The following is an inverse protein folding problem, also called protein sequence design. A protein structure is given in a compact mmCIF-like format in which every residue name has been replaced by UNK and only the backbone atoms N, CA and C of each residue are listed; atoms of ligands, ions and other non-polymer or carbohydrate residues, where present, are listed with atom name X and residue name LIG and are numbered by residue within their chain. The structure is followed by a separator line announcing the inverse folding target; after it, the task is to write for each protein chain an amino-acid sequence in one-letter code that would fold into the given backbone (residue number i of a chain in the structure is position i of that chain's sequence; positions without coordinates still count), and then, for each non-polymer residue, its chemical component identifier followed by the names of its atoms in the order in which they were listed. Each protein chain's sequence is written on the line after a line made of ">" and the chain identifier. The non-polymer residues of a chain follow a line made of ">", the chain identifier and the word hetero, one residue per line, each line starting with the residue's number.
data_IF_604160729392
#
_entry.id   IF_604160729392
#
_cell.length_a   1.000
_cell.length_b   1.000
_cell.length_c   1.000
_cell.angle_alpha   90.00
_cell.angle_beta   90.00
_cell.angle_gamma   90.00
#
_symmetry.space_group_name_H-M   'P 1'
#
loop_
_entity.id
_entity.type
_entity.pdbx_description
1 polymer ?
#
# COMPACT_ATOMS: atom_id res chain seq x y z
N UNK A 1 -32.19 -21.74 68.96
CA UNK A 1 -33.25 -20.76 67.15
C UNK A 1 -31.76 -20.69 66.85
N UNK A 2 -31.42 -20.84 65.71
CA UNK A 2 -30.41 -20.10 64.28
C UNK A 2 -31.23 -19.72 63.56
N UNK A 3 -30.60 -18.22 63.13
CA UNK A 3 -31.35 -17.22 62.13
C UNK A 3 -30.36 -17.60 61.41
N UNK A 4 -30.46 -18.33 60.11
CA UNK A 4 -29.57 -18.01 59.09
C UNK A 4 -29.74 -16.53 58.01
N UNK A 5 -28.87 -16.36 58.00
CA UNK A 5 -28.63 -15.14 57.30
C UNK A 5 -28.31 -15.28 55.67
N UNK A 6 -28.85 -15.26 55.00
CA UNK A 6 -28.84 -15.31 53.22
C UNK A 6 -28.23 -13.87 52.90
N UNK A 7 -26.32 -14.00 52.85
CA UNK A 7 -26.13 -12.85 51.71
C UNK A 7 -26.32 -13.40 50.17
N UNK A 8 -27.17 -12.13 49.97
CA UNK A 8 -27.32 -12.81 48.87
C UNK A 8 -26.15 -12.01 47.29
N UNK A 9 -25.17 -12.61 47.07
CA UNK A 9 -23.95 -11.89 46.27
C UNK A 9 -25.06 -11.63 44.54
N UNK A 10 -25.23 -10.21 44.56
CA UNK A 10 -25.22 -9.35 43.35
C UNK A 10 -24.19 -9.71 41.93
N UNK A 11 -24.00 -10.72 41.42
CA UNK A 11 -22.77 -10.40 40.16
C UNK A 11 -23.27 -9.60 39.42
N UNK A 12 -22.67 -8.32 39.47
CA UNK A 12 -23.01 -7.44 38.36
C UNK A 12 -22.21 -7.46 37.41
N UNK A 13 -22.82 -8.32 36.45
CA UNK A 13 -22.09 -8.51 35.12
C UNK A 13 -21.78 -7.05 33.88
N UNK A 14 -20.47 -7.01 33.94
CA UNK A 14 -19.58 -6.19 33.18
C UNK A 14 -19.43 -6.03 32.27
N UNK A 15 -20.88 -6.07 31.22
CA UNK A 15 -20.99 -5.87 29.68
C UNK A 15 -19.85 -5.02 28.76
N UNK A 16 -18.42 -5.69 29.10
CA UNK A 16 -18.10 -5.26 27.61
C UNK A 16 -17.46 -5.09 26.60
N UNK A 17 -18.03 -4.35 26.43
CA UNK A 17 -18.54 -4.14 25.11
C UNK A 17 -17.17 -3.57 23.89
N UNK A 18 -16.64 -5.02 23.65
CA UNK A 18 -15.50 -4.63 22.37
C UNK A 18 -15.78 -4.34 21.72
N UNK A 19 -15.39 -2.75 21.76
CA UNK A 19 -15.94 -2.08 19.91
C UNK A 19 -14.82 -3.09 18.98
N UNK A 20 -15.32 -3.50 18.29
CA UNK A 20 -14.51 -4.06 16.95
C UNK A 20 -14.26 -2.77 16.25
N UNK A 21 -12.93 -2.07 16.54
CA UNK A 21 -12.25 -1.17 16.11
C UNK A 21 -11.30 -2.55 15.22
N UNK A 22 -11.38 -2.19 13.77
CA UNK A 22 -11.00 -3.04 12.83
C UNK A 22 -9.07 -2.78 12.90
N UNK A 23 -8.51 -4.10 13.67
CA UNK A 23 -7.26 -3.99 13.84
C UNK A 23 -6.66 -3.59 12.33
N UNK A 24 -5.19 -2.63 12.12
CA UNK A 24 -4.80 -2.45 11.70
C UNK A 24 -3.90 -3.50 11.09
N UNK A 25 -4.30 -3.88 9.44
CA UNK A 25 -4.03 -4.94 8.88
C UNK A 25 -1.91 -4.94 8.56
N UNK A 26 -1.25 -5.90 9.95
CA UNK A 26 -0.08 -5.98 9.66
C UNK A 26 0.60 -6.81 8.82
N UNK A 27 1.38 -6.60 7.53
CA UNK A 27 1.87 -7.20 6.80
C UNK A 27 3.52 -7.73 7.26
N UNK A 28 3.36 -9.24 6.97
CA UNK A 28 4.53 -10.16 7.63
C UNK A 28 5.28 -11.02 6.23
N UNK A 29 6.73 -10.59 5.90
CA UNK A 29 7.65 -11.24 5.44
C UNK A 29 7.22 -12.67 5.73
N UNK A 30 7.25 -13.45 5.33
CA UNK A 30 7.87 -14.82 5.42
C UNK A 30 9.13 -14.99 5.30
N UNK A 31 9.79 -15.12 6.73
CA UNK A 31 11.51 -15.17 7.07
C UNK A 31 11.55 -16.69 5.47
N UNK A 32 11.43 -16.98 4.42
CA UNK A 32 11.44 -18.13 3.25
C UNK A 32 13.34 -17.87 3.15
N UNK A 33 13.61 -17.20 3.28
CA UNK A 33 15.22 -16.95 2.53
C UNK A 33 15.91 -15.93 3.18
N UNK A 34 17.65 -16.13 2.94
CA UNK A 34 18.98 -15.13 3.44
C UNK A 34 18.85 -13.87 2.59
N UNK A 35 17.33 -13.29 1.99
CA UNK A 35 17.20 -12.23 1.33
C UNK A 35 16.97 -11.15 2.48
N UNK A 36 18.09 -9.97 2.01
CA UNK A 36 18.54 -8.93 2.75
C UNK A 36 17.20 -8.24 3.30
N UNK A 37 16.18 -8.13 2.03
CA UNK A 37 15.25 -7.72 1.94
C UNK A 37 13.91 -7.92 2.97
N UNK A 38 14.11 -9.05 2.86
CA UNK A 38 13.07 -9.86 4.18
C UNK A 38 13.50 -9.46 5.02
N UNK A 39 14.40 -9.47 5.48
CA UNK A 39 15.33 -8.90 7.31
C UNK A 39 14.93 -7.67 7.11
N UNK A 40 14.30 -6.88 6.33
CA UNK A 40 14.77 -5.42 6.44
C UNK A 40 13.52 -4.85 6.67
N UNK A 41 12.34 -5.64 5.76
CA UNK A 41 10.99 -5.68 6.15
C UNK A 41 10.24 -6.10 7.15
N UNK A 42 10.69 -6.95 7.85
CA UNK A 42 10.36 -7.63 8.72
C UNK A 42 8.57 -7.69 8.89
N UNK A 43 8.42 -7.17 10.26
CA UNK A 43 6.96 -7.06 10.70
C UNK A 43 6.36 -5.35 10.16
N UNK A 44 5.95 -5.40 8.92
CA UNK A 44 5.48 -3.54 9.29
C UNK A 44 4.31 -3.40 9.15
N UNK A 45 3.85 -2.43 9.12
CA UNK A 45 2.08 -1.77 9.69
C UNK A 45 2.08 -0.46 8.11
N UNK A 46 1.41 0.27 8.03
CA UNK A 46 1.28 1.14 7.85
C UNK A 46 1.31 2.27 8.22
N UNK A 47 1.84 3.25 7.31
CA UNK A 47 2.28 4.87 7.83
C UNK A 47 1.27 5.45 7.22
N UNK A 48 0.93 6.49 7.70
CA UNK A 48 0.26 7.45 7.04
C UNK A 48 0.94 9.23 6.48
N UNK A 49 0.88 9.24 5.32
CA UNK A 49 1.48 10.48 4.73
C UNK A 49 0.11 11.38 3.80
N UNK A 50 0.39 12.93 4.46
CA UNK A 50 -0.42 13.79 3.68
C UNK A 50 -0.23 14.44 2.69
N UNK A 51 -0.30 14.24 1.02
CA UNK A 51 0.43 14.94 0.29
C UNK A 51 -0.30 16.16 0.01
N UNK A 52 -0.12 17.05 0.32
CA UNK A 52 -0.35 18.57 -0.51
C UNK A 52 -0.77 18.77 -1.68
N UNK A 53 0.39 18.44 -2.60
CA UNK A 53 0.67 18.66 -3.79
C UNK A 53 -0.42 17.27 -4.88
N UNK A 54 -0.32 16.24 -3.90
CA UNK A 54 -1.56 15.41 -4.79
C UNK A 54 -2.57 15.59 -4.00
N UNK A 55 -3.18 16.16 -3.02
CA UNK A 55 -4.19 16.63 -2.67
C UNK A 55 -4.91 15.70 -1.82
N UNK A 56 -4.10 14.29 -1.22
CA UNK A 56 -4.55 13.04 -0.72
C UNK A 56 -3.69 12.74 0.50
N UNK A 57 -4.52 11.82 1.00
CA UNK A 57 -3.65 10.93 2.13
C UNK A 57 -3.13 9.63 1.58
N UNK A 58 -2.04 8.66 1.48
CA UNK A 58 -0.91 7.99 1.29
C UNK A 58 -0.86 7.30 2.49
N UNK A 59 -1.49 6.14 2.51
CA UNK A 59 -0.94 4.78 3.67
C UNK A 59 0.04 3.72 3.10
N UNK A 60 1.82 3.83 3.76
CA UNK A 60 2.40 3.21 3.00
C UNK A 60 2.88 2.34 3.72
N UNK A 61 3.87 1.72 3.68
CA UNK A 61 4.70 0.58 4.40
C UNK A 61 5.29 1.25 5.10
N UNK A 62 5.58 1.13 6.23
CA UNK A 62 6.23 2.00 7.77
C UNK A 62 7.82 2.14 7.57
N UNK A 63 8.13 0.65 6.78
CA UNK A 63 9.44 0.63 6.66
C UNK A 63 10.34 1.32 5.48
N UNK A 64 9.48 2.15 4.82
CA UNK A 64 9.64 3.18 3.63
C UNK A 64 10.39 4.42 4.51
N UNK A 65 10.83 5.18 3.64
CA UNK A 65 11.14 6.52 3.96
C UNK A 65 10.46 7.56 2.83
N UNK A 66 9.76 8.55 3.21
CA UNK A 66 9.05 9.34 2.21
C UNK A 66 10.52 10.34 1.39
N UNK A 67 10.62 10.58 0.38
CA UNK A 67 11.94 11.25 -0.58
C UNK A 67 11.07 12.22 -1.18
N UNK A 68 11.86 13.28 -0.37
CA UNK A 68 11.45 14.68 -1.24
C UNK A 68 11.60 14.57 -2.62
N UNK A 69 10.83 15.19 -3.42
CA UNK A 69 10.66 15.55 -4.77
C UNK A 69 10.21 17.14 -4.97
N UNK A 70 10.81 17.40 -6.29
CA UNK A 70 10.43 18.51 -6.65
C UNK A 70 9.09 19.13 -6.04
N UNK A 71 8.37 20.37 -6.12
CA UNK A 71 7.03 20.41 -5.42
C UNK A 71 5.93 20.72 -6.87
N UNK A 72 6.98 20.68 -7.84
CA UNK A 72 6.07 21.09 -9.68
C UNK A 72 6.09 19.26 -9.82
N UNK A 73 6.24 18.21 -9.26
CA UNK A 73 6.30 16.98 -10.06
C UNK A 73 4.58 16.52 -8.85
N UNK A 74 3.60 15.33 -10.27
CA UNK A 74 2.85 15.19 -9.51
C UNK A 74 3.18 13.79 -8.81
N UNK A 75 3.87 13.49 -8.13
CA UNK A 75 4.19 12.35 -7.38
C UNK A 75 5.13 12.63 -6.41
N UNK A 76 4.84 11.53 -5.35
CA UNK A 76 5.03 10.99 -4.19
C UNK A 76 6.29 10.11 -4.16
N UNK A 77 7.20 9.65 -3.78
CA UNK A 77 7.97 8.80 -3.52
C UNK A 77 8.38 8.28 -2.26
N UNK A 78 8.27 6.89 -2.01
CA UNK A 78 9.30 6.32 -0.81
C UNK A 78 9.72 4.92 -1.19
N UNK A 79 11.09 5.03 -0.36
CA UNK A 79 12.40 4.27 -0.63
C UNK A 79 12.38 3.52 0.51
N UNK A 80 13.23 2.63 0.30
CA UNK A 80 14.41 1.47 0.95
C UNK A 80 15.30 1.32 -0.07
N UNK A 81 16.27 1.44 0.76
CA UNK A 81 17.60 0.72 -0.53
C UNK A 81 17.25 0.40 -2.17
N UNK A 82 16.50 -0.86 -2.01
CA UNK A 82 16.37 -1.89 -3.31
C UNK A 82 14.97 -2.14 -3.90
N UNK A 83 14.36 -1.35 -3.17
CA UNK A 83 12.76 -1.07 -3.20
C UNK A 83 12.37 0.38 -3.14
N UNK A 84 11.51 0.41 -4.61
CA UNK A 84 10.78 1.98 -4.09
C UNK A 84 9.11 1.72 -4.43
N UNK A 85 8.31 2.57 -4.15
CA UNK A 85 6.95 2.89 -3.88
C UNK A 85 6.94 4.03 -4.87
N UNK A 86 6.31 4.63 -5.66
CA UNK A 86 5.64 5.55 -6.44
C UNK A 86 4.05 5.25 -6.52
N UNK A 87 3.54 7.11 -6.04
CA UNK A 87 2.26 7.18 -5.77
C UNK A 87 2.11 8.57 -7.04
N UNK A 88 1.35 8.73 -8.37
CA UNK A 88 1.89 9.46 -9.22
C UNK A 88 -0.09 9.83 -9.72
N UNK A 89 0.17 10.65 -9.74
CA UNK A 89 -1.10 11.73 -10.18
C UNK A 89 -1.24 12.22 -11.40
N UNK A 90 -2.02 12.00 -12.81
CA UNK A 90 -1.95 12.29 -13.78
C UNK A 90 -3.43 12.84 -14.13
N UNK A 91 -3.17 14.20 -14.56
CA UNK A 91 -4.50 14.78 -15.51
C UNK A 91 -4.55 14.61 -16.71
N UNK A 92 -5.36 14.00 -17.16
CA UNK A 92 -5.66 13.44 -18.28
C UNK A 92 -6.84 14.60 -18.95
N UNK A 93 -5.91 15.93 -19.02
CA UNK A 93 -6.33 16.97 -19.71
C UNK A 93 -5.11 17.47 -20.66
N UNK A 94 -5.89 17.07 -22.61
CA UNK A 94 -4.79 17.37 -23.25
C UNK A 94 -4.31 16.14 -23.80
N UNK A 95 -3.21 15.78 -24.40
CA UNK A 95 -2.41 14.86 -25.17
C UNK A 95 -1.49 14.36 -24.42
N UNK A 96 -1.89 14.22 -23.33
CA UNK A 96 -0.59 14.06 -21.41
C UNK A 96 -1.00 12.22 -21.53
N UNK A 97 -0.21 11.42 -21.72
CA UNK A 97 -0.47 10.13 -21.45
C UNK A 97 -0.15 9.86 -20.25
N UNK A 98 -1.21 8.82 -19.20
CA UNK A 98 -0.91 8.71 -18.11
C UNK A 98 0.28 7.48 -17.23
N UNK A 99 0.90 7.68 -16.73
CA UNK A 99 2.24 6.62 -16.30
C UNK A 99 1.59 5.15 -16.56
N UNK A 100 0.68 4.95 -16.26
CA UNK A 100 -0.04 3.39 -16.84
C UNK A 100 0.00 3.49 -18.21
N UNK A 101 -0.54 4.39 -18.98
CA UNK A 101 -0.32 4.43 -20.59
C UNK A 101 1.08 4.59 -21.13
N UNK A 102 2.18 5.47 -20.38
CA UNK A 102 3.48 5.12 -20.63
C UNK A 102 3.63 4.14 -20.56
N UNK A 103 3.88 2.90 -19.39
CA UNK A 103 3.82 1.71 -19.11
C UNK A 103 3.65 0.65 -20.02
N UNK A 104 2.35 0.86 -20.68
CA UNK A 104 1.58 -0.05 -21.89
C UNK A 104 2.78 0.10 -23.14
N UNK A 105 3.16 1.38 -23.09
CA UNK A 105 4.03 1.71 -24.45
C UNK A 105 5.20 1.32 -24.20
N UNK A 106 5.57 0.95 -23.27
CA UNK A 106 7.25 0.40 -22.92
C UNK A 106 6.89 -1.06 -23.05
N UNK A 107 5.98 -1.59 -23.25
CA UNK A 107 5.73 -2.75 -23.09
C UNK A 107 5.57 -4.02 -21.95
N UNK A 108 4.66 -3.28 -21.38
CA UNK A 108 4.27 -3.75 -19.78
C UNK A 108 3.50 -4.92 -19.91
N UNK A 109 3.68 -5.68 -19.28
CA UNK A 109 2.25 -6.92 -19.53
C UNK A 109 1.25 -6.52 -18.29
N UNK A 110 0.31 -6.83 -18.87
CA UNK A 110 -1.76 -6.68 -18.26
C UNK A 110 -1.31 -7.83 -17.50
N UNK A 111 -1.83 -7.90 -15.92
CA UNK A 111 -1.60 -8.63 -15.15
C UNK A 111 -3.20 -9.07 -14.37
N UNK A 112 -3.95 -7.95 -14.36
CA UNK A 112 -5.48 -8.04 -14.15
C UNK A 112 -5.86 -6.96 -14.67
N UNK A 113 -7.29 -6.50 -14.89
CA UNK A 113 -8.36 -5.85 -15.11
C UNK A 113 -9.42 -5.63 -14.41
N UNK A 114 -10.05 -4.70 -12.91
CA UNK A 114 -11.18 -4.18 -12.90
C UNK A 114 -11.51 -3.38 -13.92
N UNK A 115 -12.93 -2.73 -12.88
CA UNK A 115 -13.69 -1.83 -13.55
C UNK A 115 -13.18 -0.64 -13.68
N UNK A 116 -12.72 -0.09 -12.81
CA UNK A 116 -12.03 1.19 -12.66
C UNK A 116 -10.46 1.26 -12.14
N UNK A 117 -9.56 -0.13 -12.45
CA UNK A 117 -8.49 -0.05 -12.39
C UNK A 117 -8.06 -1.05 -13.02
N UNK A 118 -5.95 -1.31 -13.47
CA UNK A 118 -5.50 -2.50 -14.16
C UNK A 118 -3.95 -2.35 -13.35
N UNK A 119 -3.81 -3.75 -13.10
CA UNK A 119 -2.62 -3.81 -12.91
C UNK A 119 -1.52 -4.05 -13.98
N UNK A 120 -0.36 -3.41 -14.14
CA UNK A 120 0.79 -3.94 -14.87
C UNK A 120 2.07 -4.62 -14.07
N UNK A 121 2.95 -5.38 -14.59
CA UNK A 121 4.12 -5.42 -14.83
C UNK A 121 4.84 -5.61 -15.38
N UNK A 122 6.38 -5.29 -15.37
CA UNK A 122 7.21 -5.42 -16.38
C UNK A 122 8.59 -5.00 -15.91
N UNK A 123 9.48 -4.69 -16.94
CA UNK A 123 10.94 -4.43 -16.76
C UNK A 123 11.16 -3.52 -17.31
N UNK A 124 11.73 -2.19 -16.59
CA UNK A 124 12.96 -1.52 -16.96
C UNK A 124 14.46 -1.15 -16.53
N UNK A 125 15.03 -1.26 -17.83
CA UNK A 125 16.47 -1.66 -17.36
C UNK A 125 16.77 -2.95 -16.61
N UNK A 126 17.09 -2.83 -15.24
CA UNK A 126 17.97 -3.59 -14.37
C UNK A 126 16.35 -3.92 -13.12
N UNK A 127 15.17 -3.33 -13.08
CA UNK A 127 14.12 -2.83 -12.19
C UNK A 127 13.08 -4.02 -12.80
N UNK A 128 12.65 -4.90 -11.49
CA UNK A 128 11.34 -5.22 -11.95
C UNK A 128 9.87 -4.15 -11.21
N UNK A 129 9.25 -3.76 -12.26
CA UNK A 129 7.72 -3.37 -11.83
C UNK A 129 6.81 -3.79 -11.80
N UNK A 130 5.89 -3.41 -10.39
CA UNK A 130 4.57 -4.08 -10.44
C UNK A 130 3.49 -2.25 -9.78
N UNK A 131 3.04 -2.47 -10.46
CA UNK A 131 1.76 -1.05 -10.86
C UNK A 131 0.43 -1.52 -10.72
N UNK A 132 -0.19 -0.54 -10.01
CA UNK A 132 -1.89 -0.05 -10.23
C UNK A 132 -2.05 1.06 -10.84
N UNK A 133 -3.28 0.98 -11.60
CA UNK A 133 -3.53 2.16 -12.38
C UNK A 133 -5.10 2.12 -12.14
N UNK A 134 -5.18 3.65 -11.18
CA UNK A 134 -6.58 3.81 -10.95
C UNK A 134 -7.52 4.79 -11.56
N UNK A 135 -8.57 4.70 -11.95
CA UNK A 135 -9.54 5.77 -12.92
C UNK A 135 -10.37 6.03 -11.77
N UNK A 136 -9.74 7.46 -11.45
CA UNK A 136 -10.52 7.98 -9.98
C UNK A 136 -11.89 8.91 -10.85
N UNK A 137 -11.36 9.87 -11.94
CA UNK A 137 -12.84 10.50 -12.99
C UNK A 137 -12.14 10.29 -14.42
N UNK A 138 -13.15 11.41 -15.09
CA UNK A 138 -12.61 11.28 -16.45
C UNK A 138 -11.73 12.12 -16.76
N UNK A 139 -10.93 12.64 -15.56
CA UNK A 139 -9.64 13.72 -15.77
C UNK A 139 -8.58 13.32 -15.17
N UNK A 140 -8.63 11.94 -14.30
CA UNK A 140 -7.45 12.32 -13.34
C UNK A 140 -7.45 10.45 -12.52
N UNK A 141 -5.95 10.30 -13.29
CA UNK A 141 -5.76 8.85 -12.90
C UNK A 141 -4.80 8.77 -11.69
N UNK A 142 -4.78 7.95 -11.08
CA UNK A 142 -4.04 7.67 -9.91
C UNK A 142 -2.68 6.35 -10.72
N UNK A 143 -1.59 6.42 -10.46
CA UNK A 143 -0.79 4.78 -10.59
C UNK A 143 0.20 4.75 -9.42
N UNK A 144 -0.16 3.99 -8.67
CA UNK A 144 1.01 3.23 -7.54
C UNK A 144 1.98 2.34 -7.96
N UNK A 145 3.34 2.71 -7.81
CA UNK A 145 4.22 1.39 -8.92
C UNK A 145 5.37 1.02 -7.88
N UNK A 146 5.19 0.04 -7.27
CA UNK A 146 6.64 -0.58 -6.87
C UNK A 146 7.56 -1.04 -8.17
N UNK A 147 8.71 -0.74 -7.35
CA UNK A 147 9.77 -0.83 -8.53
C UNK A 147 11.07 -2.09 -7.34
N UNK A 148 11.81 -2.91 -7.55
CA UNK A 148 12.64 -3.56 -6.98
C UNK A 148 13.19 -4.61 -8.31
N UNK A 149 15.00 -4.90 -7.35
CA UNK A 149 15.46 -5.79 -8.23
C UNK A 149 15.13 -7.10 -8.46
N UNK A 150 15.13 -7.85 -9.54
CA UNK A 150 14.46 -8.96 -9.59
C UNK A 150 14.65 -10.45 -8.44
N UNK A 151 15.78 -10.41 -8.02
CA UNK A 151 16.63 -10.83 -6.90
C UNK A 151 15.91 -11.22 -5.32
N UNK A 152 14.91 -9.73 -5.62
CA UNK A 152 13.81 -9.80 -4.54
C UNK A 152 12.35 -10.20 -4.59
N UNK A 153 12.35 -11.03 -5.91
CA UNK A 153 10.89 -11.24 -6.45
C UNK A 153 10.17 -11.97 -4.97
N UNK A 154 10.27 -12.77 -4.35
CA UNK A 154 9.92 -13.61 -3.81
C UNK A 154 9.16 -13.00 -2.44
N UNK A 155 10.83 -12.19 -2.00
CA UNK A 155 10.52 -11.13 -0.92
C UNK A 155 9.58 -9.80 -1.24
N UNK A 156 8.98 -9.53 -2.13
CA UNK A 156 8.11 -8.15 -2.61
C UNK A 156 7.03 -8.51 -2.06
N UNK A 157 6.54 -10.01 -2.17
CA UNK A 157 5.31 -10.26 -2.59
C UNK A 157 3.81 -9.30 -1.58
N UNK A 158 4.43 -9.57 -0.15
CA UNK A 158 3.56 -8.75 0.34
C UNK A 158 3.44 -7.07 0.03
N UNK A 159 4.42 -6.36 -0.55
CA UNK A 159 3.97 -5.26 -1.20
C UNK A 159 3.32 -5.63 -2.16
N UNK A 160 3.74 -6.47 -3.28
CA UNK A 160 2.34 -6.38 -4.34
C UNK A 160 1.08 -6.67 -3.74
N UNK A 161 0.72 -7.51 -2.78
CA UNK A 161 -0.31 -7.54 -1.82
C UNK A 161 -1.20 -5.79 -1.46
N UNK A 162 -0.36 -4.93 -1.14
CA UNK A 162 -0.21 -3.86 -0.76
C UNK A 162 -0.51 -3.13 -1.77
N UNK A 163 0.14 -3.26 -2.94
CA UNK A 163 -0.23 -2.58 -4.42
C UNK A 163 -1.53 -2.78 -4.95
N UNK A 164 -2.24 -4.35 -5.21
CA UNK A 164 -3.64 -4.94 -5.19
C UNK A 164 -4.37 -4.17 -4.48
N UNK A 165 -3.90 -3.75 -2.81
CA UNK A 165 -5.06 -3.28 -2.06
C UNK A 165 -5.27 -1.93 -1.57
N UNK A 166 -4.47 -1.21 -2.26
CA UNK A 166 -4.16 0.33 -2.48
C UNK A 166 -5.40 0.92 -3.51
N UNK A 167 -6.05 1.98 -2.68
CA UNK A 167 -6.88 2.58 -3.25
C UNK A 167 -7.02 3.99 -2.73
N UNK A 168 -8.40 4.54 -3.65
CA UNK A 168 -7.87 6.14 -3.75
C UNK A 168 -9.55 6.58 -3.23
N UNK A 169 -9.29 7.19 -1.98
CA UNK A 169 -10.54 8.09 -0.97
C UNK A 169 -10.82 9.34 -1.09
#
# INVERSE_FOLDING_TARGET
>A
MIRKLFAGIVWLSLLVSCGNNPQPKAYVSELTSDDSLTIRMGQWNLARYHSDKLGMDINYPSFLYHQELPSETSQEMFIAEDVSISVIVDSLTGMNYSAGQQMMGMGADLVDVGEDYSILSGMEEKWEYYGKVIDVDSSRVVTVMLRYFPEHGEAVEPLREWVNEFSVK
#
